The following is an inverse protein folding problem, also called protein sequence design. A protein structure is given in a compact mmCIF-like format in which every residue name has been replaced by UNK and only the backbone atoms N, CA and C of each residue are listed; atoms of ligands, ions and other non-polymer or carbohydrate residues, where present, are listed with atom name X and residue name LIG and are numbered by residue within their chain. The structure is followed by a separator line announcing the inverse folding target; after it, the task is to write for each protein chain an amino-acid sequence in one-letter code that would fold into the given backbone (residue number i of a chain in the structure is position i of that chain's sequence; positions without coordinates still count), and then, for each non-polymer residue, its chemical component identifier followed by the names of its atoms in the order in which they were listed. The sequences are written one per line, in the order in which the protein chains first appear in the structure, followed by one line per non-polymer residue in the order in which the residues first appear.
data_IF_884348646775
#
_entry.id   IF_884348646775
#
_cell.length_a   1.000
_cell.length_b   1.000
_cell.length_c   1.000
_cell.angle_alpha   90.00
_cell.angle_beta   90.00
_cell.angle_gamma   90.00
#
_symmetry.space_group_name_H-M   'P 1'
#
loop_
_entity.id
_entity.type
_entity.pdbx_description
1 polymer ?
#
# COMPACT_ATOMS: atom_id res chain seq x y z
N UNK A 1 28.72 -63.71 -2.65
CA UNK A 1 29.18 -62.87 -1.49
C UNK A 1 28.26 -61.62 -2.08
N UNK A 2 27.54 -61.43 -2.03
CA UNK A 2 26.92 -59.38 -2.57
C UNK A 2 26.78 -58.41 -1.53
N UNK A 3 27.45 -57.21 -1.86
CA UNK A 3 27.35 -56.70 -0.68
C UNK A 3 26.81 -55.54 -1.20
N UNK A 4 25.73 -55.18 -0.01
CA UNK A 4 24.91 -54.43 -0.28
C UNK A 4 25.18 -52.97 0.13
N UNK A 5 25.47 -51.97 -0.76
CA UNK A 5 26.02 -50.64 -1.06
C UNK A 5 24.50 -50.05 -0.03
N UNK A 6 24.32 -49.46 1.15
CA UNK A 6 23.34 -48.54 1.30
C UNK A 6 23.92 -47.41 1.25
N UNK A 7 23.11 -46.95 0.21
CA UNK A 7 23.07 -45.45 -0.35
C UNK A 7 22.49 -44.78 0.83
N UNK A 8 23.20 -43.76 1.75
CA UNK A 8 22.67 -42.77 2.81
C UNK A 8 22.06 -41.40 1.86
N UNK A 9 20.43 -41.12 1.65
CA UNK A 9 19.88 -40.10 1.26
C UNK A 9 20.04 -39.07 2.18
N UNK A 10 20.52 -38.29 1.48
CA UNK A 10 21.34 -36.79 2.42
C UNK A 10 19.64 -36.06 2.24
N UNK A 11 18.54 -36.18 2.70
CA UNK A 11 17.51 -35.18 2.60
C UNK A 11 18.15 -33.64 3.12
N UNK A 12 18.51 -32.93 1.67
CA UNK A 12 18.43 -31.47 1.94
C UNK A 12 17.34 -30.88 1.97
N UNK A 13 17.06 -30.32 3.22
CA UNK A 13 15.88 -29.40 3.55
C UNK A 13 16.54 -27.92 3.39
N UNK A 14 15.60 -27.91 2.07
CA UNK A 14 16.03 -26.47 1.96
C UNK A 14 14.75 -25.72 3.06
N UNK A 15 15.23 -24.67 3.71
CA UNK A 15 14.70 -23.76 4.40
C UNK A 15 14.25 -22.84 3.25
N UNK A 16 12.66 -23.00 3.43
CA UNK A 16 12.17 -22.46 2.73
C UNK A 16 11.81 -20.32 3.32
N UNK A 17 12.70 -19.65 3.14
CA UNK A 17 13.10 -18.59 3.68
C UNK A 17 11.49 -17.60 2.96
N UNK A 18 10.43 -17.27 4.19
CA UNK A 18 9.41 -16.87 4.08
C UNK A 18 9.50 -15.20 3.58
N UNK A 19 9.64 -14.48 2.64
CA UNK A 19 9.92 -13.66 2.64
C UNK A 19 8.90 -12.36 2.48
N UNK A 20 9.13 -12.15 3.77
CA UNK A 20 8.00 -10.86 4.40
C UNK A 20 7.64 -9.92 3.26
N UNK A 21 6.52 -10.09 2.13
CA UNK A 21 6.17 -9.43 1.38
C UNK A 21 5.67 -7.98 1.82
N UNK A 22 5.83 -6.68 2.14
CA UNK A 22 5.40 -5.55 2.07
C UNK A 22 5.15 -4.56 0.78
N UNK A 23 4.03 -4.18 0.74
CA UNK A 23 3.80 -3.34 0.05
C UNK A 23 2.71 -2.33 -0.15
N UNK A 24 2.56 -0.70 -0.36
CA UNK A 24 2.06 0.49 0.21
C UNK A 24 2.13 1.34 -0.93
N UNK A 25 1.64 1.93 -1.37
CA UNK A 25 1.62 3.21 -2.28
C UNK A 25 2.35 4.43 -1.27
N UNK A 26 3.65 4.75 -1.77
CA UNK A 26 4.51 5.96 -1.12
C UNK A 26 3.68 7.27 -1.79
N UNK A 27 3.24 7.54 -3.47
CA UNK A 27 3.09 8.40 -3.45
C UNK A 27 1.34 8.39 -4.90
N UNK A 28 0.61 8.69 -4.06
CA UNK A 28 -0.79 9.15 -4.74
C UNK A 28 -0.43 9.98 -6.00
N UNK A 29 -0.54 10.37 -5.99
CA UNK A 29 -0.35 12.02 -7.07
C UNK A 29 1.20 12.27 -8.01
N UNK A 30 2.11 11.42 -8.40
CA UNK A 30 3.28 11.67 -8.57
C UNK A 30 3.45 12.57 -9.95
N UNK A 31 4.25 13.42 -9.88
CA UNK A 31 4.65 14.15 -11.09
C UNK A 31 5.57 13.75 -11.63
N UNK A 32 5.79 12.73 -12.85
CA UNK A 32 7.00 12.31 -13.28
C UNK A 32 8.09 13.13 -14.48
N UNK A 33 7.70 14.41 -14.30
CA UNK A 33 8.37 16.16 -14.89
C UNK A 33 9.34 16.27 -14.09
N UNK A 34 8.67 16.77 -13.28
CA UNK A 34 9.41 17.17 -11.47
C UNK A 34 9.79 16.33 -10.69
N UNK A 35 9.60 15.36 -10.74
CA UNK A 35 10.14 14.14 -10.12
C UNK A 35 9.89 14.33 -8.77
N UNK A 36 8.08 14.70 -8.25
CA UNK A 36 7.73 15.34 -6.70
C UNK A 36 6.48 14.87 -6.69
N UNK A 37 6.06 14.34 -5.47
CA UNK A 37 5.17 13.94 -5.36
C UNK A 37 3.91 15.05 -4.50
N UNK A 38 2.78 15.35 -5.63
CA UNK A 38 2.23 16.38 -5.00
C UNK A 38 0.53 15.53 -4.06
N UNK A 39 0.70 14.62 -3.56
CA UNK A 39 -0.14 13.73 -2.70
C UNK A 39 0.28 12.65 -2.15
N UNK A 40 0.24 12.09 -0.87
CA UNK A 40 0.39 11.20 -0.40
C UNK A 40 -0.59 10.22 0.58
N UNK A 41 -0.72 9.03 0.37
CA UNK A 41 -1.47 8.12 1.00
C UNK A 41 -1.76 9.11 2.76
N UNK A 42 -3.26 8.04 3.39
CA UNK A 42 -3.46 8.90 4.25
C UNK A 42 -2.23 8.36 5.49
N UNK A 43 -2.02 9.07 6.60
CA UNK A 43 -0.85 8.81 7.89
C UNK A 43 0.34 8.04 7.75
N UNK A 44 0.58 8.77 6.30
CA UNK A 44 2.11 8.27 5.56
C UNK A 44 3.27 8.22 6.10
N UNK A 45 4.43 7.50 6.57
CA UNK A 45 4.98 8.18 7.87
C UNK A 45 6.51 8.56 7.09
N UNK A 46 7.03 8.64 5.56
CA UNK A 46 7.65 8.59 5.06
C UNK A 46 8.46 7.50 4.97
N UNK A 47 9.18 7.18 4.04
CA UNK A 47 10.57 6.79 3.88
C UNK A 47 11.63 6.55 4.72
N UNK A 48 12.13 7.88 5.21
CA UNK A 48 13.08 8.13 6.13
C UNK A 48 12.55 7.10 7.50
N UNK A 49 11.42 6.48 7.59
CA UNK A 49 10.90 5.85 9.11
C UNK A 49 11.43 4.65 8.93
N UNK A 50 12.72 4.31 9.78
CA UNK A 50 13.20 3.07 9.91
C UNK A 50 12.11 1.61 9.34
N UNK A 51 11.31 2.35 10.36
CA UNK A 51 9.96 0.73 10.86
C UNK A 51 8.52 1.38 9.88
N UNK A 52 9.05 1.77 8.76
CA UNK A 52 7.48 1.91 7.79
C UNK A 52 7.25 0.76 7.22
N UNK A 53 8.08 -0.62 7.35
CA UNK A 53 7.68 -1.97 6.74
C UNK A 53 6.37 -2.11 7.61
N UNK A 54 6.64 -1.94 9.22
CA UNK A 54 5.97 -2.86 10.19
C UNK A 54 4.90 -1.85 10.34
N UNK A 55 4.76 -0.41 9.95
CA UNK A 55 4.15 0.49 10.43
C UNK A 55 2.83 0.72 9.42
N UNK A 56 2.87 0.61 8.37
CA UNK A 56 2.38 0.90 7.43
C UNK A 56 1.71 0.21 5.73
N UNK A 57 2.75 -1.04 6.29
CA UNK A 57 1.99 -2.08 5.51
C UNK A 57 0.45 -2.49 6.27
N UNK A 58 -0.16 -2.91 5.10
CA UNK A 58 -1.93 -2.79 6.10
C UNK A 58 -1.70 -4.47 5.10
N UNK A 59 -1.77 -5.47 5.84
CA UNK A 59 -2.22 -7.19 4.89
C UNK A 59 -3.01 -7.76 5.25
N UNK A 60 -3.95 -8.66 4.46
CA UNK A 60 -4.78 -9.63 4.50
C UNK A 60 -4.28 -10.90 4.73
N UNK A 61 -4.30 -12.24 5.52
CA UNK A 61 -4.52 -13.23 4.82
C UNK A 61 -5.59 -13.53 4.34
N UNK A 62 -5.05 -15.31 3.21
CA UNK A 62 -6.15 -15.65 2.45
C UNK A 62 -7.04 -14.42 1.86
N UNK A 63 -8.25 -15.04 1.08
CA UNK A 63 -9.61 -13.99 0.78
C UNK A 63 -10.43 -13.55 1.94
N UNK A 64 -9.95 -12.22 2.37
CA UNK A 64 -11.02 -11.75 4.04
C UNK A 64 -12.29 -11.70 3.28
N UNK A 65 -13.28 -12.24 4.15
CA UNK A 65 -14.62 -11.76 3.92
C UNK A 65 -15.27 -10.49 4.72
N UNK A 66 -14.20 -10.18 5.85
CA UNK A 66 -14.63 -9.01 7.00
C UNK A 66 -13.52 -8.48 7.64
N UNK A 67 -13.28 -7.37 7.76
CA UNK A 67 -12.25 -6.94 8.13
C UNK A 67 -12.18 -5.52 7.92
N UNK A 68 -11.67 -4.62 8.54
CA UNK A 68 -11.44 -3.37 8.52
C UNK A 68 -10.29 -2.74 6.80
N UNK A 69 -10.94 -2.47 6.03
CA UNK A 69 -10.61 -1.84 4.26
C UNK A 69 -9.25 -0.87 4.54
N UNK A 70 -8.76 -0.24 5.57
CA UNK A 70 -7.31 0.43 5.80
C UNK A 70 -7.16 -0.33 6.83
N UNK A 71 -5.70 0.16 7.48
CA UNK A 71 -5.34 0.11 8.88
C UNK A 71 -5.94 0.77 9.66
N UNK A 72 -6.33 0.18 10.86
CA UNK A 72 -6.60 0.92 11.95
C UNK A 72 -6.39 2.47 12.17
N UNK A 73 -4.96 2.59 11.98
CA UNK A 73 -4.39 4.04 11.57
C UNK A 73 -5.20 4.90 10.99
N UNK A 74 -5.31 4.38 9.46
CA UNK A 74 -5.27 5.24 8.15
C UNK A 74 -7.39 5.52 8.66
N UNK A 75 -7.61 4.39 9.23
CA UNK A 75 -9.04 4.18 9.31
C UNK A 75 -9.76 5.40 10.20
N UNK A 76 -8.96 5.66 11.35
CA UNK A 76 -9.38 6.82 12.33
C UNK A 76 -9.63 7.58 12.09
N UNK A 77 -8.96 7.86 11.04
CA UNK A 77 -8.69 9.74 11.17
C UNK A 77 -7.75 9.52 9.82
N UNK A 78 -7.99 10.78 8.56
CA UNK A 78 -7.30 11.30 7.78
C UNK A 78 -5.59 11.55 7.68
N UNK A 79 -5.03 11.91 8.50
CA UNK A 79 -3.77 12.47 9.35
C UNK A 79 -3.10 12.49 8.18
N UNK A 80 -3.28 13.68 7.30
CA UNK A 80 -2.55 14.09 6.53
C UNK A 80 -1.54 15.25 7.27
N UNK A 81 -0.31 15.77 6.99
CA UNK A 81 0.44 16.68 7.00
C UNK A 81 1.07 18.24 6.35
N UNK A 82 1.61 18.36 6.50
CA UNK A 82 2.18 20.02 5.94
C UNK A 82 3.42 18.83 4.55
N UNK A 83 3.89 18.33 5.33
CA UNK A 83 4.97 17.23 4.87
C UNK A 83 4.54 16.02 3.85
N UNK A 84 3.12 15.60 4.10
CA UNK A 84 3.09 14.90 3.34
C UNK A 84 1.46 14.81 3.19
N UNK A 85 1.28 15.94 2.25
CA UNK A 85 -0.21 16.29 1.82
C UNK A 85 -1.06 15.56 1.59
N UNK A 86 -2.51 15.85 1.07
CA UNK A 86 -3.58 14.88 0.44
C UNK A 86 -3.23 15.16 -1.46
N UNK A 87 -3.60 14.22 -2.04
CA UNK A 87 -3.68 14.69 -3.66
C UNK A 87 -5.18 15.47 -3.81
N UNK A 88 -4.66 17.09 -4.51
CA UNK A 88 -5.58 17.33 -5.23
C UNK A 88 -5.54 17.09 -6.68
N UNK A 89 -6.88 16.73 -7.30
CA UNK A 89 -6.95 16.67 -8.71
C UNK A 89 -8.24 17.09 -9.39
N UNK A 90 -8.96 16.52 -10.50
CA UNK A 90 -9.76 17.59 -11.48
C UNK A 90 -10.46 15.85 -12.16
N UNK A 91 -11.89 16.03 -11.74
CA UNK A 91 -12.46 15.08 -12.68
C UNK A 91 -11.72 14.82 -14.35
N UNK A 92 -11.74 13.76 -14.08
CA UNK A 92 -10.79 13.11 -15.56
C UNK A 92 -9.59 13.65 -15.93
N UNK A 93 -8.91 13.86 -14.70
CA UNK A 93 -7.81 13.80 -14.83
C UNK A 93 -6.68 12.64 -14.52
N UNK A 94 -5.71 12.42 -14.98
CA UNK A 94 -5.00 11.56 -14.99
C UNK A 94 -4.08 11.62 -13.83
N UNK A 95 -3.89 10.48 -12.59
CA UNK A 95 -2.97 9.99 -11.63
C UNK A 95 -1.94 9.49 -11.69
N UNK A 96 -0.76 9.80 -11.70
CA UNK A 96 0.42 8.43 -11.36
C UNK A 96 0.91 8.25 -9.97
N UNK A 97 0.69 7.34 -10.03
CA UNK A 97 0.69 6.30 -8.75
C UNK A 97 1.98 5.58 -8.43
N UNK A 98 2.82 5.75 -7.29
CA UNK A 98 4.49 5.31 -6.90
C UNK A 98 4.01 4.16 -5.96
N UNK A 99 4.68 2.93 -6.16
CA UNK A 99 4.90 2.11 -4.92
C UNK A 99 6.49 1.15 -4.77
N UNK A 100 7.15 0.35 -4.22
CA UNK A 100 8.25 -0.49 -4.44
C UNK A 100 8.13 -1.51 -4.86
N UNK A 101 8.30 -2.36 -5.21
CA UNK A 101 8.06 -3.68 -6.34
C UNK A 101 8.27 -4.61 -4.67
N UNK A 102 9.51 -4.47 -4.05
CA UNK A 102 9.83 -5.04 -3.43
C UNK A 102 10.65 -6.92 -3.56
N UNK A 103 10.82 -6.92 -4.75
CA UNK A 103 11.13 -8.37 -4.96
C UNK A 103 9.83 -8.96 -5.94
N UNK A 104 8.94 -8.44 -5.90
CA UNK A 104 7.94 -8.87 -6.55
C UNK A 104 7.61 -8.51 -8.07
N UNK A 105 8.91 -8.27 -8.75
CA UNK A 105 8.62 -8.16 -10.24
C UNK A 105 8.45 -10.07 -11.31
N UNK A 106 7.14 -9.50 -12.16
CA UNK A 106 6.31 -10.57 -12.42
C UNK A 106 6.31 -9.93 -13.61
N UNK A 107 7.21 -10.21 -15.08
CA UNK A 107 6.20 -9.74 -15.94
C UNK A 107 5.61 -11.32 -17.19
N UNK A 108 5.86 -12.38 -16.37
CA UNK A 108 5.37 -13.55 -17.64
C UNK A 108 3.50 -13.44 -16.85
N UNK A 109 3.09 -13.57 -15.51
CA UNK A 109 1.86 -13.24 -15.01
C UNK A 109 1.81 -12.02 -13.52
N UNK A 110 1.56 -10.96 -14.28
CA UNK A 110 1.88 -9.73 -13.04
C UNK A 110 0.49 -9.72 -12.60
N UNK A 111 0.37 -9.89 -11.07
CA UNK A 111 -0.63 -9.70 -10.57
C UNK A 111 -1.47 -7.78 -10.69
N UNK A 112 -2.74 -7.90 -10.48
CA UNK A 112 -3.40 -6.61 -10.62
C UNK A 112 -3.46 -5.73 -9.46
N UNK A 113 -3.34 -4.68 -9.33
CA UNK A 113 -3.78 -3.56 -8.76
C UNK A 113 -5.23 -3.04 -8.89
N UNK A 114 -5.76 -3.08 -8.32
CA UNK A 114 -7.33 -1.87 -8.48
C UNK A 114 -7.27 -0.19 -7.46
N UNK A 115 -7.99 0.21 -8.30
CA UNK A 115 -8.23 1.12 -7.57
C UNK A 115 -9.54 1.60 -7.48
N UNK A 116 -9.71 1.21 -6.17
CA UNK A 116 -11.71 1.15 -5.72
C UNK A 116 -12.05 2.81 -4.97
N UNK A 117 -13.17 3.09 -5.40
CA UNK A 117 -13.89 4.60 -4.65
C UNK A 117 -15.62 4.23 -4.41
N UNK A 118 -16.18 5.08 -3.51
CA UNK A 118 -17.52 5.24 -4.06
C UNK A 118 -17.72 6.58 -4.75
N UNK A 119 -18.79 6.82 -5.48
CA UNK A 119 -18.77 8.11 -5.80
C UNK A 119 -19.65 9.08 -5.12
N UNK A 120 -20.28 8.55 -4.00
CA UNK A 120 -20.40 9.41 -2.80
C UNK A 120 -19.21 10.27 -1.73
N UNK A 121 -18.93 11.47 -1.88
CA UNK A 121 -17.50 12.03 -1.32
C UNK A 121 -17.14 11.99 -0.14
N UNK A 122 -18.54 11.68 0.84
CA UNK A 122 -18.45 11.13 2.45
C UNK A 122 -18.35 9.81 3.22
N UNK A 123 -18.15 9.19 1.71
CA UNK A 123 -18.57 7.25 1.82
C UNK A 123 -16.87 6.93 2.05
N UNK A 124 -16.64 6.49 3.12
CA UNK A 124 -15.49 5.88 3.12
C UNK A 124 -15.71 3.74 3.18
N UNK A 125 -14.24 3.23 2.52
CA UNK A 125 -14.36 2.33 2.93
C UNK A 125 -14.20 1.57 4.58
N UNK A 126 -15.29 0.80 5.15
CA UNK A 126 -15.16 0.36 6.61
C UNK A 126 -14.77 -1.35 6.60
N UNK A 127 -15.19 -1.44 5.79
CA UNK A 127 -14.91 -3.10 5.30
C UNK A 127 -14.05 -3.65 4.03
N UNK A 128 -13.15 -4.47 4.34
CA UNK A 128 -13.51 -5.53 2.94
C UNK A 128 -13.87 -5.54 1.91
N UNK A 129 -15.07 -6.18 2.48
CA UNK A 129 -16.34 -6.52 1.42
C UNK A 129 -16.83 -5.95 0.92
N UNK A 130 -16.91 -4.48 1.14
CA UNK A 130 -17.49 -3.38 0.23
C UNK A 130 -16.47 -2.92 -1.23
N UNK A 131 -15.32 -3.61 -1.55
CA UNK A 131 -14.98 -3.89 -2.54
C UNK A 131 -15.89 -4.43 -3.66
N UNK A 132 -16.68 -5.39 -2.99
CA UNK A 132 -17.39 -6.15 -4.13
C UNK A 132 -18.66 -5.37 -4.77
N UNK A 133 -18.96 -4.23 -4.17
CA UNK A 133 -19.90 -3.03 -4.57
C UNK A 133 -18.93 -1.92 -4.98
N UNK A 134 -17.88 -2.04 -4.61
CA UNK A 134 -17.72 -0.39 -5.25
C UNK A 134 -17.65 -0.50 -6.44
N UNK A 135 -16.78 0.74 -7.29
CA UNK A 135 -16.34 1.27 -8.22
C UNK A 135 -14.94 1.32 -8.59
N UNK A 136 -14.60 0.80 -9.90
CA UNK A 136 -12.94 0.88 -10.02
C UNK A 136 -12.41 1.74 -10.56
N UNK A 137 -11.95 2.83 -10.33
CA UNK A 137 -11.07 3.97 -11.17
C UNK A 137 -9.85 3.52 -12.07
N UNK A 138 -9.36 2.79 -11.63
CA UNK A 138 -8.33 2.01 -12.49
C UNK A 138 -8.06 0.67 -12.26
N UNK A 139 -6.95 0.04 -13.29
CA UNK A 139 -6.46 -0.94 -12.88
C UNK A 139 -4.75 -0.78 -13.59
N UNK A 140 -3.80 -1.46 -13.19
CA UNK A 140 -2.71 -1.57 -13.81
C UNK A 140 -1.63 -2.98 -13.18
N UNK A 141 -0.63 -3.29 -13.78
CA UNK A 141 0.05 -4.30 -13.08
C UNK A 141 0.86 -3.95 -12.02
N UNK A 142 0.89 -4.61 -11.28
CA UNK A 142 1.53 -4.23 -9.92
C UNK A 142 3.29 -4.08 -10.25
N UNK A 143 4.29 -4.99 -10.79
CA UNK A 143 5.58 -5.14 -10.86
C UNK A 143 6.09 -5.49 -12.05
N UNK A 144 6.24 -5.06 -13.25
CA UNK A 144 6.40 -5.21 -14.49
C UNK A 144 7.95 -4.85 -15.33
N UNK A 145 8.58 -5.07 -15.79
CA UNK A 145 9.85 -3.88 -16.83
C UNK A 145 9.24 -2.79 -17.04
N UNK A 146 8.01 -3.19 -17.75
CA UNK A 146 7.15 -1.78 -18.42
C UNK A 146 7.38 -0.74 -17.43
N UNK A 147 7.54 -0.89 -16.36
CA UNK A 147 6.27 0.09 -14.95
C UNK A 147 6.97 0.45 -14.13
N UNK A 148 8.26 -0.30 -13.81
CA UNK A 148 9.37 -0.01 -12.86
C UNK A 148 10.87 0.61 -13.55
N UNK A 149 11.46 1.27 -12.70
CA UNK A 149 12.53 2.02 -13.23
C UNK A 149 13.71 0.81 -13.32
N UNK A 150 13.92 0.73 -12.57
CA UNK A 150 15.20 -0.42 -12.49
C UNK A 150 14.30 -1.80 -12.46
N UNK A 151 14.29 -2.62 -13.34
CA UNK A 151 13.26 -3.88 -12.59
C UNK A 151 14.54 -4.81 -11.96
N UNK A 152 15.66 -5.06 -12.17
CA UNK A 152 16.65 -5.96 -11.46
C UNK A 152 16.89 -5.78 -10.23
N UNK A 153 16.37 -4.42 -9.49
CA UNK A 153 16.57 -3.58 -8.37
C UNK A 153 15.55 -4.23 -7.37
N UNK A 154 15.68 -4.83 -6.53
CA UNK A 154 14.45 -5.45 -5.54
C UNK A 154 13.80 -4.24 -5.02
N UNK A 155 14.15 -3.14 -4.98
CA UNK A 155 13.61 -2.04 -4.20
C UNK A 155 13.01 -0.68 -5.11
N UNK A 156 13.28 -0.58 -6.34
CA UNK A 156 13.02 -0.06 -7.35
C UNK A 156 11.56 0.12 -7.60
N UNK A 157 11.21 1.70 -7.64
CA UNK A 157 9.93 1.99 -7.40
C UNK A 157 9.40 1.78 -8.56
N UNK A 158 8.04 1.74 -8.87
CA UNK A 158 7.18 1.07 -9.85
C UNK A 158 6.01 2.19 -10.33
N UNK A 159 5.12 2.32 -11.04
CA UNK A 159 4.64 3.40 -11.87
C UNK A 159 3.35 2.81 -12.01
N UNK A 160 2.16 3.57 -11.61
CA UNK A 160 0.87 3.21 -12.55
C UNK A 160 -0.22 4.56 -12.65
N UNK A 161 -0.97 4.24 -13.66
CA UNK A 161 -1.69 5.43 -13.85
C UNK A 161 -3.65 5.00 -14.05
N UNK A 162 -3.79 5.62 -13.30
CA UNK A 162 -5.49 5.70 -13.55
C UNK A 162 -6.24 7.35 -13.69
N UNK A 163 -7.53 6.96 -13.78
CA UNK A 163 -7.88 8.37 -14.44
C UNK A 163 -9.43 8.49 -13.25
N UNK A 164 -9.02 10.05 -12.56
CA UNK A 164 -10.01 10.68 -11.65
C UNK A 164 -11.29 10.53 -12.52
N UNK A 165 -12.02 9.80 -11.91
CA UNK A 165 -13.73 9.54 -12.69
C UNK A 165 -14.25 11.08 -12.72
N UNK A 166 -14.56 10.94 -14.50
CA UNK A 166 -15.23 12.45 -14.96
C UNK A 166 -16.77 13.03 -14.15
N UNK A 167 -17.33 11.58 -13.50
CA UNK A 167 -18.70 12.50 -12.61
C UNK A 167 -18.64 12.72 -11.39
N UNK A 168 -16.98 12.80 -11.03
CA UNK A 168 -17.03 13.12 -9.46
C UNK A 168 -16.90 14.78 -9.50
N UNK A 169 -17.53 14.83 -8.51
CA UNK A 169 -18.06 16.48 -8.16
C UNK A 169 -17.40 17.65 -7.44
N UNK A 170 -16.61 18.09 -7.79
CA UNK A 170 -15.51 19.68 -7.88
C UNK A 170 -16.09 20.17 -6.49
N UNK A 171 -15.28 20.38 -5.60
CA UNK A 171 -14.99 20.58 -4.44
C UNK A 171 -15.34 19.95 -3.22
N UNK A 172 -14.95 18.44 -3.06
CA UNK A 172 -15.18 17.53 -2.20
C UNK A 172 -14.45 16.70 -2.22
N UNK A 173 -13.96 15.95 -1.03
CA UNK A 173 -13.08 15.11 -0.83
C UNK A 173 -13.40 13.73 -1.29
N UNK A 174 -12.69 12.49 -1.85
CA UNK A 174 -13.11 11.50 -2.10
C UNK A 174 -12.31 10.38 -1.54
N UNK A 175 -12.91 9.39 -0.78
CA UNK A 175 -12.00 8.53 -0.73
C UNK A 175 -12.01 7.11 -1.41
N UNK A 176 -10.84 6.59 -1.57
CA UNK A 176 -10.03 5.48 -2.53
C UNK A 176 -8.62 4.53 -1.75
N UNK A 177 -8.99 3.75 -2.27
CA UNK A 177 -8.30 2.10 -2.05
C UNK A 177 -7.55 1.31 -3.00
N UNK A 178 -5.99 1.55 -2.73
CA UNK A 178 -5.31 0.55 -3.84
C UNK A 178 -5.03 -0.52 -3.21
N UNK A 179 -5.50 -1.48 -4.01
CA UNK A 179 -5.63 -3.41 -3.50
C UNK A 179 -5.06 -3.87 -3.91
N UNK A 180 -4.46 -4.93 -4.06
CA UNK A 180 -3.76 -6.14 -4.63
C UNK A 180 -3.33 -7.00 -4.03
N UNK A 181 -3.52 -8.15 -5.44
CA UNK A 181 -3.00 -9.94 -4.76
C UNK A 181 -1.57 -10.52 -4.95
N UNK A 182 -0.82 -10.72 -4.11
CA UNK A 182 0.43 -11.22 -3.89
C UNK A 182 0.46 -13.08 -4.43
N UNK A 183 0.34 -13.19 -5.50
CA UNK A 183 0.41 -14.35 -6.25
C UNK A 183 1.08 -15.46 -5.40
N UNK A 184 2.62 -15.00 -5.01
CA UNK A 184 3.60 -15.39 -5.21
C UNK A 184 3.48 -16.79 -3.47
N UNK A 185 2.17 -16.06 -2.15
CA UNK A 185 2.71 -17.07 -1.38
C UNK A 185 0.81 -17.78 -1.82
N UNK A 186 0.96 -19.29 -1.37
CA UNK A 186 0.23 -19.94 -1.76
C UNK A 186 -1.15 -19.74 -0.65
N UNK A 187 -0.97 -19.18 0.37
CA UNK A 187 -1.67 -18.84 1.87
C UNK A 187 -2.55 -17.42 0.86
N UNK A 188 -2.19 -16.70 -0.26
CA UNK A 188 -3.02 -15.61 -0.57
C UNK A 188 -2.41 -14.14 0.72
N UNK A 189 -1.94 -13.22 -0.22
CA UNK A 189 -1.89 -12.36 0.58
C UNK A 189 -2.39 -11.21 -0.06
N UNK A 190 -3.02 -10.04 0.51
CA UNK A 190 -3.57 -8.82 -0.04
C UNK A 190 -3.03 -7.68 0.73
N UNK A 191 -3.14 -6.65 -0.27
CA UNK A 191 -2.45 -5.15 0.83
C UNK A 191 -3.59 -4.18 0.03
N UNK A 192 -3.47 -3.70 1.05
CA UNK A 192 -4.52 -2.28 0.82
C UNK A 192 -3.42 -1.25 1.16
N UNK A 193 -3.83 0.43 0.61
CA UNK A 193 -3.34 1.40 0.82
C UNK A 193 -4.39 2.21 0.55
N UNK A 194 -4.51 3.09 1.93
CA UNK A 194 -6.19 3.94 1.46
C UNK A 194 -5.37 5.45 1.82
N UNK A 195 -6.17 6.18 0.72
CA UNK A 195 -5.96 7.99 0.14
C UNK A 195 -6.94 8.37 0.16
N UNK A 196 -7.34 9.69 -0.10
CA UNK A 196 -8.33 10.76 -0.25
C UNK A 196 -7.71 11.70 -1.77
N UNK A 197 -8.34 11.82 -2.32
CA UNK A 197 -8.13 12.64 -3.27
C UNK A 197 -9.16 14.47 -2.78
N UNK A 198 -8.42 15.23 -2.76
CA UNK A 198 -9.32 16.59 -3.19
C UNK A 198 -10.18 16.88 -4.61
N UNK A 199 -11.37 16.24 -4.71
CA UNK A 199 -11.91 16.77 -6.42
C UNK A 199 -11.79 18.54 -6.56
N UNK A 200 -11.38 19.36 -7.16
CA UNK A 200 -11.14 20.56 -7.48
C UNK A 200 -11.59 20.83 -9.03
N UNK A 201 -12.00 21.59 -9.19
CA UNK A 201 -12.34 22.72 -10.37
C UNK A 201 -10.89 23.20 -11.38
N UNK A 202 -10.47 23.38 -10.61
CA UNK A 202 -8.92 23.54 -10.95
C UNK A 202 -7.51 22.44 -9.64
N UNK A 203 -7.11 22.08 -10.28
CA UNK A 203 -5.68 20.91 -10.07
C UNK A 203 -4.13 21.25 -10.90
N UNK A 204 -3.69 21.26 -10.36
CA UNK A 204 -2.30 21.11 -10.76
C UNK A 204 -2.29 19.91 -11.66
N UNK A 205 -2.37 20.06 -12.76
CA UNK A 205 -2.37 19.10 -14.35
C UNK A 205 -0.44 19.20 -14.29
N UNK A 206 -0.37 17.85 -14.39
CA UNK A 206 1.03 17.37 -15.04
C UNK A 206 0.55 17.21 -16.14
N UNK A 207 1.82 17.66 -17.37
CA UNK A 207 1.43 17.24 -18.47
C UNK A 207 1.38 15.51 -18.65
N UNK A 208 0.65 14.73 -19.03
CA UNK A 208 0.41 13.59 -19.49
C UNK A 208 1.75 13.32 -20.46
N UNK A 209 2.96 12.79 -20.16
CA UNK A 209 3.54 11.94 -21.19
C UNK A 209 2.93 10.39 -20.88
N UNK A 210 3.27 9.80 -22.19
CA UNK A 210 2.61 8.62 -22.00
C UNK A 210 3.27 7.56 -21.04
N UNK A 211 2.84 6.51 -20.42
CA UNK A 211 4.00 5.91 -19.38
C UNK A 211 4.46 5.05 -19.89
N UNK A 212 4.51 4.73 -21.06
CA UNK A 212 5.64 4.11 -22.11
C UNK A 212 6.92 5.66 -22.37
N UNK A 213 6.78 6.59 -22.34
CA UNK A 213 7.94 7.82 -22.49
C UNK A 213 7.99 8.36 -21.66
N UNK A 214 7.95 7.92 -20.01
CA UNK A 214 8.40 8.12 -19.12
C UNK A 214 9.26 7.07 -18.30
N UNK A 215 8.89 6.26 -18.97
CA UNK A 215 9.51 5.14 -18.41
C UNK A 215 10.22 4.83 -19.49
N UNK A 216 10.58 4.74 -21.16
CA UNK A 216 11.99 4.52 -21.82
C UNK A 216 12.76 5.59 -21.71
N UNK A 217 12.69 6.83 -21.17
CA UNK A 217 13.42 8.18 -20.82
C UNK A 217 14.46 7.61 -20.12
N UNK A 218 14.25 7.03 -19.41
CA UNK A 218 15.50 5.82 -18.45
C UNK A 218 16.37 6.72 -17.77
N UNK A 219 15.35 7.54 -17.41
CA UNK A 219 16.31 8.59 -16.06
C UNK A 219 17.77 8.49 -15.66
N UNK A 220 18.81 8.63 -16.17
CA UNK A 220 19.90 8.25 -15.45
C UNK A 220 20.24 9.14 -14.98
N UNK A 221 19.49 10.27 -14.26
CA UNK A 221 19.44 10.64 -12.61
C UNK A 221 18.58 10.60 -11.80
N UNK A 222 18.15 9.02 -11.65
CA UNK A 222 17.99 8.48 -10.55
C UNK A 222 18.32 8.88 -8.97
N UNK A 223 18.85 10.21 -8.60
CA UNK A 223 18.88 10.73 -7.65
C UNK A 223 17.81 10.36 -6.56
N UNK A 224 16.29 9.98 -7.18
CA UNK A 224 15.50 9.18 -6.12
C UNK A 224 15.34 7.84 -5.82
N UNK A 225 16.47 7.03 -6.01
CA UNK A 225 16.83 6.08 -5.01
C UNK A 225 17.11 6.36 -3.39
N UNK A 226 16.03 6.69 -2.91
CA UNK A 226 15.87 7.15 -1.69
C UNK A 226 16.06 5.51 -1.07
N UNK A 227 17.57 5.61 -0.61
CA UNK A 227 18.18 4.15 -0.33
C UNK A 227 19.69 4.04 -0.87
N UNK A 228 19.74 4.66 -2.42
CA UNK A 228 21.17 4.12 -2.70
C UNK A 228 21.78 5.85 -2.70
N UNK A 229 21.67 6.54 -2.52
CA UNK A 229 21.81 7.82 -2.70
C UNK A 229 22.36 8.18 -0.65
N UNK A 230 21.35 7.69 0.14
CA UNK A 230 21.84 7.85 1.65
C UNK A 230 22.95 6.42 1.74
N UNK A 231 23.10 5.37 1.29
CA UNK A 231 23.94 4.57 1.46
C UNK A 231 25.03 4.98 0.46
N UNK A 232 24.85 5.55 -0.50
CA UNK A 232 26.66 6.29 -1.37
C UNK A 232 27.05 7.65 -0.72
N UNK A 233 25.82 7.52 0.07
CA UNK A 233 26.59 9.17 0.97
C UNK A 233 27.32 8.58 2.16
N UNK A 234 26.84 7.26 3.21
CA UNK A 234 27.35 6.73 4.58
C UNK A 234 28.62 6.09 3.70
N UNK A 235 28.24 5.55 2.60
CA UNK A 235 29.77 5.06 2.00
C UNK A 235 30.93 5.69 1.59
N UNK A 236 30.45 7.00 0.33
CA UNK A 236 31.32 7.75 0.99
C UNK A 236 31.90 8.55 2.01
N UNK A 237 31.13 8.90 2.83
CA UNK A 237 31.60 9.53 4.42
C UNK A 237 32.48 8.33 5.24
N UNK A 238 32.06 7.34 4.93
CA UNK A 238 33.05 6.09 5.14
C UNK A 238 34.60 6.03 4.99
N UNK A 239 34.37 6.27 3.61
CA UNK A 239 35.97 6.12 2.87
C UNK A 239 36.71 7.29 2.68
N UNK A 240 36.19 8.54 2.90
CA UNK A 240 36.47 10.00 3.20
C UNK A 240 37.18 9.88 4.56
N UNK A 241 37.01 9.18 5.69
CA UNK A 241 37.47 8.72 6.68
C UNK A 241 38.31 7.76 7.24
N UNK A 242 39.20 7.01 5.32
CA UNK A 242 40.21 6.36 5.26
C UNK A 242 41.45 7.52 4.51
N UNK A 243 40.99 8.44 3.61
CA UNK A 243 41.87 9.66 3.53
C UNK A 243 42.40 10.24 3.85
N UNK A 244 42.81 10.43 5.14
CA UNK A 244 43.69 11.65 5.90
C UNK A 244 44.68 11.26 6.10
N UNK A 245 46.19 12.01 4.97
CA UNK A 245 47.13 11.34 5.27
C UNK A 245 47.76 12.53 6.13
N UNK A 246 47.48 12.83 7.41
CA UNK A 246 47.95 14.10 8.59
C UNK A 246 47.21 13.61 9.38
N UNK A 247 47.62 12.38 10.40
CA UNK A 247 47.44 12.55 11.83
C UNK A 247 48.38 11.44 12.15
N UNK A 248 49.38 12.12 12.82
CA UNK A 248 50.57 11.37 13.63
C UNK A 248 49.87 10.58 14.74
N UNK A 249 50.64 9.62 14.86
CA UNK A 249 50.64 8.40 15.99
C UNK A 249 50.42 9.12 17.18
N UNK A 250 49.09 8.91 18.10
CA UNK A 250 48.93 8.52 19.53
C UNK A 250 48.66 7.51 20.25
N UNK A 251 48.92 6.78 21.23
CA UNK A 251 48.81 5.59 21.62
C UNK A 251 47.90 5.74 22.70
N UNK A 252 46.93 4.77 22.34
CA UNK A 252 45.78 4.60 23.17
C UNK A 252 45.71 3.31 24.29
N UNK A 253 45.48 4.35 24.96
CA UNK A 253 44.91 3.24 26.83
C UNK A 253 44.30 3.82 26.95
N UNK A 254 42.92 3.30 27.17
CA UNK A 254 42.13 2.98 28.41
C UNK A 254 41.20 1.37 28.28
N UNK A 255 40.67 0.78 29.29
CA UNK A 255 39.76 -0.45 28.90
C UNK A 255 37.66 0.28 28.85
N UNK A 256 37.73 0.11 27.97
CA UNK A 256 36.36 0.34 27.94
C UNK A 256 35.59 -1.11 28.87
N UNK A 257 34.92 -0.26 30.34
CA UNK A 257 34.24 -1.33 31.50
C UNK A 257 32.81 -1.19 30.68
N UNK A 258 32.25 -2.34 30.04
CA UNK A 258 30.54 -2.48 29.83
C UNK A 258 30.12 -2.33 30.93
N UNK A 259 29.01 -1.25 31.13
CA UNK A 259 28.29 -1.49 32.33
C UNK A 259 26.77 -1.81 31.39
N UNK A 260 26.18 -2.63 32.21
CA UNK A 260 24.98 -3.09 31.52
C UNK A 260 23.97 -2.25 31.96
N UNK A 261 23.02 -2.36 30.34
CA UNK A 261 21.67 -1.20 30.71
C UNK A 261 20.69 -0.69 31.97
N UNK A 262 20.16 0.02 32.27
CA UNK A 262 19.38 0.01 33.14
C UNK A 262 17.99 -0.31 33.57
N UNK A 263 18.09 -1.59 34.24
CA UNK A 263 16.57 -2.42 33.99
C UNK A 263 15.20 -1.51 34.06
N UNK A 264 14.69 -1.62 33.36
CA UNK A 264 13.12 -0.68 32.93
C UNK A 264 12.01 -1.40 33.79
N UNK A 265 11.80 -0.57 35.13
CA UNK A 265 10.41 -1.14 35.74
C UNK A 265 9.20 -0.95 34.84
N UNK A 266 8.57 -1.72 34.90
CA UNK A 266 7.15 -1.33 34.21
C UNK A 266 6.33 -1.10 35.11
N UNK A 267 5.64 -0.08 35.06
CA UNK A 267 4.75 0.49 35.71
C UNK A 267 3.42 -0.41 35.72
N UNK A 268 2.79 -0.67 36.33
CA UNK A 268 1.67 -1.71 35.91
C UNK A 268 0.17 -0.54 35.47
N UNK A 269 -0.17 -0.76 33.77
CA UNK A 269 -1.40 -0.44 33.48
C UNK A 269 -2.42 -0.34 34.97
N UNK A 270 -3.32 0.78 35.13
CA UNK A 270 -4.38 0.31 36.12
C UNK A 270 -5.03 -0.52 35.15
N UNK A 271 -6.55 -1.15 35.36
CA UNK A 271 -7.43 -1.41 34.89
C UNK A 271 -8.27 -0.69 34.45
N UNK A 272 -8.62 -1.08 33.68
CA UNK A 272 -10.18 -0.20 32.41
C UNK A 272 -11.17 0.01 33.26
N UNK A 273 -11.60 0.77 33.60
CA UNK A 273 -12.98 1.38 34.33
C UNK A 273 -13.88 0.29 33.27
N UNK A 274 -15.16 0.12 34.19
CA UNK A 274 -15.95 -0.99 33.39
C UNK A 274 -17.02 0.30 32.84
N UNK A 275 -17.55 0.05 31.16
CA UNK A 275 -18.29 0.56 30.36
C UNK A 275 -19.46 1.00 31.14
N UNK A 276 -20.03 1.93 31.01
CA UNK A 276 -21.31 2.83 31.41
C UNK A 276 -22.43 1.73 30.85
N UNK A 277 -23.53 1.12 31.81
CA UNK A 277 -24.54 0.63 31.47
C UNK A 277 -25.46 0.82 30.41
N UNK A 278 -26.17 0.35 29.33
CA UNK A 278 -26.54 0.92 28.39
C UNK A 278 -27.94 0.62 28.88
N UNK A 279 -29.33 1.35 29.09
CA UNK A 279 -30.32 1.96 29.16
C UNK A 279 -31.10 0.85 28.17
N UNK A 280 -31.72 -0.62 29.25
CA UNK A 280 -32.44 -1.73 28.49
C UNK A 280 -33.53 -0.06 27.99
N UNK A 281 -34.06 -0.34 26.77
CA UNK A 281 -35.59 0.07 26.51
C UNK A 281 -36.25 -0.69 26.02
N UNK A 282 -37.24 -0.86 26.44
CA UNK A 282 -38.27 -1.24 26.32
C UNK A 282 -39.01 -1.68 24.77
N UNK A 283 -39.40 -2.74 23.89
CA UNK A 283 -39.64 -3.03 22.72
C UNK A 283 -41.30 -3.29 23.10
N UNK A 284 -42.15 -2.15 22.23
CA UNK A 284 -43.74 -2.27 22.83
C UNK A 284 -44.07 -2.53 21.20
N UNK A 285 -44.75 -4.23 21.08
CA UNK A 285 -45.15 -4.54 19.80
C UNK A 285 -46.10 -3.98 19.32
N UNK A 286 -46.06 -3.42 18.24
CA UNK A 286 -47.24 -3.15 17.76
C UNK A 286 -47.73 -3.92 16.27
N UNK A 287 -48.44 -4.95 15.95
CA UNK A 287 -48.80 -6.05 15.22
C UNK A 287 -48.75 -4.89 13.68
N UNK A 288 -48.66 -5.10 12.57
CA UNK A 288 -48.64 -4.51 11.44
C UNK A 288 -49.98 -4.99 10.54
N UNK A 289 -51.12 -4.17 9.80
CA UNK A 289 -52.51 -3.98 9.54
C UNK A 289 -52.05 -5.64 8.20
N UNK A 290 -52.53 -6.32 8.21
CA UNK A 290 -52.95 -7.23 6.51
C UNK A 290 -53.25 -6.43 5.25
N UNK A 291 -51.98 -6.74 4.43
CA UNK A 291 -52.38 -6.09 3.07
C UNK A 291 -53.31 -7.38 2.04
N UNK A 292 -53.73 -6.35 1.81
CA UNK A 292 -54.63 -7.24 0.91
C UNK A 292 -54.11 -7.91 -0.48
N UNK A 293 -53.76 -8.74 -1.08
CA UNK A 293 -53.43 -9.91 -1.57
C UNK A 293 -54.12 -9.52 -3.49
N UNK A 294 -53.09 -8.55 -4.22
CA UNK A 294 -54.26 -8.63 -5.46
C UNK A 294 -53.25 -9.60 -6.35
N UNK A 295 -53.17 -10.50 -7.21
CA UNK A 295 -52.74 -11.33 -7.86
C UNK A 295 -52.97 -10.54 -9.45
N UNK A 296 -52.23 -9.88 -10.41
CA UNK A 296 -52.01 -10.08 -11.54
C UNK A 296 -51.28 -11.22 -12.50
N UNK A 297 -51.51 -11.89 -13.69
CA UNK A 297 -50.85 -12.58 -14.05
C UNK A 297 -49.47 -12.36 -14.72
N UNK A 298 -48.48 -12.07 -14.06
CA UNK A 298 -47.35 -11.56 -15.27
C UNK A 298 -46.76 -13.05 -16.71
N UNK A 299 -47.37 -12.17 -17.54
CA UNK A 299 -47.05 -13.06 -19.01
C UNK A 299 -45.51 -12.73 -19.27
N UNK A 300 -45.19 -14.03 -20.15
CA UNK A 300 -43.85 -14.55 -19.58
C UNK A 300 -43.32 -14.15 -21.41
N UNK A 301 -42.42 -13.33 -22.10
CA UNK A 301 -42.35 -13.32 -23.00
C UNK A 301 -40.83 -14.06 -23.33
N UNK A 302 -41.09 -14.68 -24.52
CA UNK A 302 -39.58 -15.67 -24.67
C UNK A 302 -38.64 -14.70 -25.10
N UNK A 303 -37.25 -15.64 -25.12
CA UNK A 303 -36.09 -14.96 -25.14
C UNK A 303 -35.42 -15.52 -26.78
N UNK A 304 -35.08 -14.93 -27.70
CA UNK A 304 -34.59 -14.91 -29.53
C UNK A 304 -33.41 -15.97 -29.03
N UNK A 305 -33.56 -17.27 -29.99
CA UNK A 305 -32.54 -17.80 -30.15
C UNK A 305 -30.94 -17.28 -30.87
N UNK A 306 -29.99 -17.36 -31.02
CA UNK A 306 -29.16 -17.20 -31.59
C UNK A 306 -28.67 -17.69 -32.48
N UNK A 307 -28.46 -16.46 -33.82
CA UNK A 307 -27.64 -17.20 -34.98
C UNK A 307 -26.01 -16.92 -34.40
#
# INVERSE_FOLDING_TARGET
MYRKLAGAIAVLATAATSVLAHSWVDCVKYDPINEVCLGYPRGYPGRQNVNINTLYTYIFNASPVSQPMCSPVQQASTNYSSTFPMATAQPGETIYTTWEQNGHLDNANPTKVFVYYFPQSSQQFTDVSQRNTAKVAGSMNFATNDNCYVPGYPNTVCLGSWVVPADLVPGQVYHFVWFWYFNANPAGQWYSTCFDVQVNSASHVVQTAALPDLMAKGNPNINYVWGVTDQVNALIANTTMLANPNQGVLPVTTPYTSQPPPSSTFVPVPPALPAPAVPSTSSSTTAPPSAATSTSPLKCIPRPSPL
#
